data_IF_291288782329
#
_entry.id   IF_291288782329
#
_cell.length_a   1.000
_cell.length_b   1.000
_cell.length_c   1.000
_cell.angle_alpha   90.00
_cell.angle_beta   90.00
_cell.angle_gamma   90.00
#
_symmetry.space_group_name_H-M   'P 1'
#
loop_
_entity.id
_entity.type
_entity.pdbx_description
1 polymer ?
#
# COMPACT_ATOMS: atom_id res chain seq x y z
N UNK A 1 23.78 -2.85 -14.79
CA UNK A 1 22.58 -3.69 -14.10
C UNK A 1 21.68 -4.38 -15.06
N UNK A 2 21.33 -5.10 -13.84
CA UNK A 2 19.77 -5.63 -14.50
C UNK A 2 18.45 -4.95 -14.15
N UNK A 3 17.53 -5.02 -15.52
CA UNK A 3 16.63 -4.22 -14.79
C UNK A 3 15.75 -5.55 -14.75
N UNK A 4 15.01 -5.67 -13.52
CA UNK A 4 13.51 -6.40 -13.43
C UNK A 4 12.24 -5.49 -13.26
N UNK A 5 11.38 -6.31 -13.62
CA UNK A 5 9.74 -6.01 -13.74
C UNK A 5 9.24 -5.70 -12.63
N UNK A 6 8.28 -5.60 -11.59
CA UNK A 6 7.78 -5.15 -10.43
C UNK A 6 6.47 -5.33 -10.82
N UNK A 7 5.97 -6.46 -10.19
CA UNK A 7 3.94 -6.65 -10.14
C UNK A 7 3.76 -5.26 -9.41
N UNK A 8 2.82 -4.24 -9.51
CA UNK A 8 1.82 -3.36 -8.78
C UNK A 8 1.17 -3.09 -9.19
N UNK A 9 0.33 -2.78 -8.66
CA UNK A 9 -0.90 -1.66 -8.74
C UNK A 9 -1.47 -0.81 -8.05
N UNK A 10 -1.96 0.52 -8.57
CA UNK A 10 -2.04 1.94 -7.99
C UNK A 10 -3.22 1.38 -6.59
N UNK A 11 -2.77 2.08 -5.55
CA UNK A 11 -3.44 2.72 -5.01
C UNK A 11 -4.52 3.39 -5.11
N UNK A 12 -6.11 3.34 -4.50
CA UNK A 12 -7.25 3.79 -5.07
C UNK A 12 -7.21 5.20 -4.29
N UNK A 13 -7.49 6.31 -5.06
CA UNK A 13 -7.18 7.61 -5.21
C UNK A 13 -5.85 8.01 -5.13
N UNK A 14 -4.84 7.37 -5.54
CA UNK A 14 -3.26 7.62 -5.93
C UNK A 14 -3.71 8.35 -6.95
N UNK A 15 -2.76 9.39 -6.99
CA UNK A 15 -2.37 10.47 -8.22
C UNK A 15 -1.79 9.58 -9.25
N UNK A 16 -1.28 10.20 -10.72
CA UNK A 16 -0.94 9.73 -11.76
C UNK A 16 0.94 10.15 -11.33
N UNK A 17 1.59 9.49 -12.09
CA UNK A 17 3.39 10.03 -12.22
C UNK A 17 3.20 10.78 -13.88
N UNK A 18 4.26 11.57 -13.87
CA UNK A 18 4.40 12.22 -14.83
C UNK A 18 4.24 11.14 -16.09
N UNK A 19 4.28 11.59 -17.66
CA UNK A 19 3.88 10.52 -18.41
C UNK A 19 5.31 9.91 -18.74
N UNK A 20 6.32 10.55 -18.67
CA UNK A 20 7.48 9.77 -18.63
C UNK A 20 7.76 9.02 -17.81
N UNK A 21 7.31 9.07 -16.57
CA UNK A 21 7.30 8.38 -15.16
C UNK A 21 8.31 8.96 -14.44
N UNK A 22 8.41 8.53 -12.94
CA UNK A 22 9.63 9.10 -11.93
C UNK A 22 10.51 8.25 -11.74
N UNK A 23 11.41 8.53 -11.42
CA UNK A 23 13.29 6.81 -11.10
C UNK A 23 13.56 8.09 -9.23
N UNK A 24 13.35 7.41 -8.94
CA UNK A 24 14.09 7.57 -7.42
C UNK A 24 15.12 6.37 -6.73
N UNK A 25 16.06 6.52 -5.66
CA UNK A 25 16.49 5.65 -5.02
C UNK A 25 15.40 4.89 -3.78
N UNK A 26 15.44 4.32 -3.60
CA UNK A 26 14.13 3.37 -2.75
C UNK A 26 14.92 3.35 -1.30
N UNK A 27 14.21 3.66 -0.18
CA UNK A 27 14.37 3.61 0.94
C UNK A 27 13.33 2.57 1.64
N UNK A 28 13.76 1.78 1.88
CA UNK A 28 12.86 0.48 2.77
C UNK A 28 12.59 0.45 4.33
N UNK A 29 10.98 0.40 4.49
CA UNK A 29 10.96 0.50 6.08
C UNK A 29 10.24 -0.30 6.56
N UNK A 30 9.69 -0.45 7.83
CA UNK A 30 9.28 -2.05 8.35
C UNK A 30 7.93 -0.65 8.71
N UNK A 31 8.22 0.19 9.39
CA UNK A 31 6.93 1.21 9.92
C UNK A 31 6.94 2.43 9.81
N UNK A 32 6.13 3.00 10.57
CA UNK A 32 5.95 4.88 10.83
C UNK A 32 7.31 5.04 11.56
N UNK A 33 7.79 4.33 12.47
CA UNK A 33 8.66 4.89 13.47
C UNK A 33 10.01 4.77 12.72
N UNK A 34 10.21 3.37 12.01
CA UNK A 34 11.46 3.54 11.02
C UNK A 34 11.51 4.94 10.22
N UNK A 35 10.42 5.26 9.54
CA UNK A 35 10.52 6.58 8.76
C UNK A 35 10.47 7.42 9.32
N UNK A 36 10.15 7.80 10.81
CA UNK A 36 10.88 8.75 11.40
C UNK A 36 11.81 9.25 11.85
N UNK A 37 12.25 8.07 12.03
CA UNK A 37 13.56 7.86 12.69
C UNK A 37 14.80 8.16 11.49
N UNK A 38 14.47 7.59 10.27
CA UNK A 38 14.98 8.31 8.72
C UNK A 38 15.34 9.83 8.83
N UNK A 39 13.57 10.57 9.09
CA UNK A 39 13.58 11.98 9.18
C UNK A 39 13.84 12.21 7.38
N UNK A 40 13.73 13.92 7.47
CA UNK A 40 13.54 14.83 6.33
C UNK A 40 14.86 14.06 4.96
N UNK A 41 15.65 14.24 5.84
CA UNK A 41 17.51 13.68 5.13
C UNK A 41 17.20 12.58 4.68
N UNK A 42 17.07 11.93 5.45
CA UNK A 42 17.27 9.97 4.73
C UNK A 42 16.10 9.68 3.90
N UNK A 43 14.62 10.83 3.71
CA UNK A 43 13.73 10.18 3.04
C UNK A 43 13.29 11.42 1.52
N UNK A 44 13.78 12.64 1.64
CA UNK A 44 13.58 13.73 0.75
C UNK A 44 14.17 13.08 -0.45
N UNK A 45 12.86 13.04 -1.59
CA UNK A 45 13.79 12.82 -3.06
C UNK A 45 13.45 11.31 -3.24
N UNK A 46 13.44 10.40 -2.35
CA UNK A 46 12.98 9.40 -2.59
C UNK A 46 12.28 8.25 -2.70
N UNK A 47 11.45 7.39 -2.79
CA UNK A 47 10.86 6.39 -2.99
C UNK A 47 10.81 5.47 -2.09
N UNK A 48 9.48 5.31 -0.75
CA UNK A 48 9.56 4.64 -0.32
C UNK A 48 9.05 3.43 -0.18
N UNK A 49 9.30 1.88 0.72
CA UNK A 49 8.49 0.87 0.51
C UNK A 49 8.48 0.84 1.69
N UNK A 50 6.94 0.94 2.55
CA UNK A 50 6.64 0.05 3.50
C UNK A 50 6.51 -1.31 3.71
N UNK A 51 7.22 -1.74 4.16
CA UNK A 51 7.19 -3.71 3.97
C UNK A 51 7.05 -4.19 5.58
N UNK A 52 5.93 -3.81 5.59
CA UNK A 52 5.18 -4.40 7.46
C UNK A 52 4.72 -5.78 6.76
N UNK A 53 5.29 -6.70 7.50
CA UNK A 53 5.13 -8.09 7.57
C UNK A 53 3.69 -8.60 7.72
N UNK A 54 3.11 -9.11 7.35
CA UNK A 54 1.80 -9.67 8.05
C UNK A 54 1.95 -10.57 9.07
N UNK A 55 1.05 -10.56 10.13
CA UNK A 55 1.38 -11.17 11.32
C UNK A 55 0.66 -12.53 11.28
N UNK A 56 1.66 -13.93 10.98
CA UNK A 56 0.68 -14.97 10.88
C UNK A 56 0.07 -15.70 11.79
N UNK A 57 1.51 -15.58 13.11
CA UNK A 57 0.87 -15.88 14.10
C UNK A 57 -0.61 -15.60 15.07
N UNK A 58 -0.54 -13.94 14.80
CA UNK A 58 -1.96 -13.43 15.34
C UNK A 58 -3.30 -14.00 14.38
N UNK A 59 -3.10 -14.34 13.23
CA UNK A 59 -4.12 -14.74 12.21
C UNK A 59 -4.24 -16.22 12.62
N UNK A 60 -3.11 -17.28 12.96
CA UNK A 60 -3.31 -18.48 13.85
C UNK A 60 -3.95 -18.89 14.73
N UNK A 61 -3.75 -17.40 15.59
CA UNK A 61 -4.19 -17.44 16.96
C UNK A 61 -6.18 -16.88 16.94
N UNK A 62 -6.49 -16.55 15.51
CA UNK A 62 -7.89 -15.97 15.58
C UNK A 62 -7.99 -15.04 15.31
N UNK A 63 -6.76 -14.03 15.16
CA UNK A 63 -7.12 -12.31 15.35
C UNK A 63 -6.43 -12.37 13.57
N UNK A 64 -6.82 -12.62 12.57
CA UNK A 64 -6.58 -12.25 11.52
C UNK A 64 -6.86 -11.18 10.91
N UNK A 65 -8.03 -10.62 11.75
CA UNK A 65 -8.78 -8.86 11.46
C UNK A 65 -7.58 -7.84 11.53
N UNK A 66 -7.53 -8.63 13.32
CA UNK A 66 -6.21 -7.23 13.39
C UNK A 66 -5.11 -7.26 12.94
N UNK A 67 -4.55 -8.31 12.65
CA UNK A 67 -2.96 -8.72 11.97
C UNK A 67 -3.52 -7.90 10.45
N UNK A 68 -4.49 -7.72 10.02
CA UNK A 68 -4.48 -7.09 8.50
C UNK A 68 -5.33 -5.93 9.04
N UNK A 69 -5.68 -5.53 10.17
CA UNK A 69 -5.48 -3.93 10.61
C UNK A 69 -4.13 -2.99 11.05
N UNK A 70 -3.37 -4.09 11.20
CA UNK A 70 -1.66 -3.32 11.24
C UNK A 70 -1.00 -3.21 10.13
N UNK A 71 -1.33 -4.03 9.23
CA UNK A 71 -0.75 -4.24 8.11
C UNK A 71 -1.12 -2.98 7.02
N UNK A 72 -2.60 -2.98 7.01
CA UNK A 72 -3.12 -1.53 6.36
C UNK A 72 -3.35 -0.20 6.56
N UNK A 73 -3.06 -0.24 7.84
CA UNK A 73 -2.45 1.26 7.83
C UNK A 73 -1.12 2.06 6.96
N UNK A 74 -0.27 1.27 6.45
CA UNK A 74 0.74 1.92 5.79
C UNK A 74 0.27 2.11 4.23
N UNK A 75 -1.00 1.19 3.97
CA UNK A 75 -1.71 1.62 2.84
C UNK A 75 -2.24 2.53 2.76
N UNK A 76 -2.84 3.00 3.69
CA UNK A 76 -4.20 4.13 4.24
C UNK A 76 -3.49 5.59 4.23
N UNK A 77 -2.50 5.66 5.40
CA UNK A 77 -1.26 6.47 6.04
C UNK A 77 0.04 6.94 5.15
N UNK A 78 0.57 5.93 4.73
CA UNK A 78 2.06 5.83 4.31
C UNK A 78 2.45 6.88 3.09
N UNK A 79 1.35 7.47 1.75
CA UNK A 79 1.68 8.15 1.37
C UNK A 79 1.64 9.72 1.94
N UNK A 80 0.72 9.47 2.96
CA UNK A 80 0.76 11.41 3.21
C UNK A 80 1.89 11.30 4.62
N UNK A 81 2.41 10.81 4.58
CA UNK A 81 3.42 10.38 5.95
C UNK A 81 4.70 10.63 5.67
N UNK A 82 4.44 9.89 4.20
CA UNK A 82 5.74 9.80 3.52
C UNK A 82 6.60 11.32 2.58
N UNK A 83 5.03 11.93 2.16
CA UNK A 83 5.51 13.07 1.66
C UNK A 83 5.67 14.58 2.53
N UNK A 84 5.37 14.45 3.71
CA UNK A 84 5.67 14.97 4.79
C UNK A 84 7.05 15.14 5.12
N UNK A 85 8.03 14.41 4.68
CA UNK A 85 9.74 14.18 4.98
C UNK A 85 10.06 14.33 3.45
N UNK A 86 8.97 14.49 2.35
CA UNK A 86 9.38 14.60 1.19
C UNK A 86 10.12 13.70 0.18
N UNK A 87 9.47 12.43 0.34
CA UNK A 87 9.64 10.82 -0.26
C UNK A 87 8.55 11.93 -1.65
N UNK A 88 8.63 11.22 -3.25
CA UNK A 88 8.27 11.57 -4.18
C UNK A 88 7.23 10.02 -4.55
N UNK A 89 7.34 9.33 -3.97
CA UNK A 89 5.79 8.40 -4.11
C UNK A 89 6.21 7.30 -2.85
N UNK A 90 5.53 6.14 -2.88
CA UNK A 90 5.18 5.43 -2.18
C UNK A 90 4.97 4.02 -2.71
N UNK A 91 5.53 2.94 -2.45
CA UNK A 91 4.85 1.56 -2.49
C UNK A 91 4.69 0.97 -0.83
N UNK A 92 3.98 0.06 -1.24
CA UNK A 92 3.35 -0.81 0.29
C UNK A 92 2.96 -2.23 -0.38
N UNK A 93 4.02 -2.89 0.65
CA UNK A 93 3.56 -4.33 0.06
C UNK A 93 2.43 -4.83 0.53
N UNK A 94 1.96 -5.78 0.15
CA UNK A 94 0.42 -6.38 -0.43
C UNK A 94 -0.07 -6.68 1.19
N UNK A 95 -0.79 -5.98 2.27
CA UNK A 95 -1.38 -6.24 3.26
C UNK A 95 -1.90 -7.63 3.99
N UNK A 96 -2.13 -8.16 3.05
CA UNK A 96 -2.38 -9.68 3.67
C UNK A 96 -1.65 -10.87 3.77
N UNK A 97 -1.85 -12.09 4.27
CA UNK A 97 -0.96 -12.95 4.45
C UNK A 97 -0.44 -13.92 3.59
N UNK A 98 -1.00 -13.89 1.91
CA UNK A 98 -0.60 -14.17 0.30
C UNK A 98 0.42 -13.68 0.24
N UNK A 99 1.23 -15.25 -0.32
CA UNK A 99 2.72 -14.52 -1.04
C UNK A 99 3.11 -14.64 -2.65
N UNK A 100 1.48 -14.88 -3.03
CA UNK A 100 1.88 -14.71 -4.58
C UNK A 100 2.17 -13.95 -5.11
N UNK A 101 2.67 -13.53 -6.50
CA UNK A 101 2.95 -12.44 -7.22
C UNK A 101 1.72 -11.70 -7.35
N UNK A 102 0.92 -11.13 -6.61
CA UNK A 102 -0.41 -10.35 -6.69
C UNK A 102 0.11 -8.87 -6.08
N UNK A 103 -0.82 -7.93 -6.66
CA UNK A 103 -0.67 -6.80 -5.78
C UNK A 103 -2.08 -6.69 -5.43
N UNK A 104 -1.84 -6.23 -3.98
CA UNK A 104 -3.00 -5.98 -2.77
C UNK A 104 -3.67 -4.57 -2.59
N UNK A 105 -4.55 -4.11 -3.95
CA UNK A 105 -4.68 -3.08 -3.69
C UNK A 105 -6.11 -2.83 -2.88
N UNK A 106 -6.04 -1.02 -2.30
CA UNK A 106 -7.23 -0.62 -2.04
C UNK A 106 -7.08 0.80 -1.80
N UNK A 107 -7.92 1.61 -1.15
CA UNK A 107 -7.73 3.18 -0.95
C UNK A 107 -6.76 3.48 -0.04
N UNK A 108 -6.58 4.60 -0.30
CA UNK A 108 -4.92 5.32 0.15
C UNK A 108 -6.15 6.65 0.46
N UNK A 109 -5.09 7.38 1.67
CA UNK A 109 -5.85 9.18 2.11
C UNK A 109 -4.25 9.82 1.58
N UNK A 110 -5.22 11.47 1.30
CA UNK A 110 -4.63 12.63 1.29
C UNK A 110 -4.48 13.20 2.37
N UNK A 111 -3.67 14.24 2.95
CA UNK A 111 -3.92 15.10 3.94
C UNK A 111 -4.12 16.63 3.32
N UNK A 112 -4.63 17.32 4.33
CA UNK A 112 -4.80 18.76 3.60
C UNK A 112 -3.42 18.95 3.95
N UNK A 113 -3.14 20.27 3.00
CA UNK A 113 -1.65 20.77 3.35
C UNK A 113 -0.09 19.88 2.69
N UNK A 114 -0.62 18.64 2.72
CA UNK A 114 0.59 17.61 2.27
C UNK A 114 0.23 17.90 0.69
N UNK A 115 1.33 17.63 0.40
CA UNK A 115 1.81 17.49 -1.34
C UNK A 115 1.62 16.10 -1.42
N UNK A 116 0.63 15.59 -2.94
CA UNK A 116 0.14 14.20 -3.01
C UNK A 116 1.16 13.39 -3.69
N UNK A 117 1.58 12.70 -3.37
CA UNK A 117 2.55 11.89 -4.30
C UNK A 117 1.62 10.49 -4.61
N UNK A 118 2.22 9.94 -5.56
CA UNK A 118 1.90 8.80 -6.28
C UNK A 118 2.60 7.67 -4.98
N UNK A 119 0.51 6.58 -4.97
CA UNK A 119 0.98 5.64 -4.16
C UNK A 119 0.80 4.69 -4.64
N UNK A 120 1.62 2.91 -4.47
CA UNK A 120 1.29 1.77 -5.45
C UNK A 120 1.41 0.33 -4.48
N UNK A 121 0.24 -0.18 -4.13
CA UNK A 121 0.44 -2.22 -3.84
C UNK A 121 1.36 -2.39 -4.30
N UNK A 122 2.59 -3.37 -4.15
CA UNK A 122 3.63 -3.96 -4.97
C UNK A 122 3.26 -5.70 -3.88
N UNK A 123 3.44 -6.32 -4.93
CA UNK A 123 3.43 -7.83 -4.69
C UNK A 123 4.21 -8.28 -3.52
N UNK A 124 3.82 -9.02 -3.05
CA UNK A 124 4.66 -9.75 -1.64
C UNK A 124 6.19 -10.35 -2.11
N UNK A 125 5.97 -10.97 -3.46
CA UNK A 125 7.58 -11.38 -3.55
C UNK A 125 8.54 -10.59 -4.37
N UNK A 126 7.85 -9.11 -5.07
CA UNK A 126 8.29 -8.20 -5.48
C UNK A 126 9.36 -6.99 -4.16
N UNK A 127 8.14 -7.04 -3.09
CA UNK A 127 8.34 -6.39 -1.75
C UNK A 127 10.05 -7.20 -1.01
N UNK A 128 9.92 -8.33 -1.11
CA UNK A 128 10.97 -8.96 -0.43
C UNK A 128 12.22 -9.22 -1.45
N UNK A 129 12.18 -8.97 -2.89
CA UNK A 129 13.12 -8.53 -3.57
C UNK A 129 13.65 -7.37 -3.21
N UNK A 130 12.55 -6.46 -3.59
CA UNK A 130 13.61 -5.39 -3.30
C UNK A 130 14.18 -4.82 -1.95
N UNK A 131 13.43 -5.30 -1.22
CA UNK A 131 13.88 -4.75 0.38
C UNK A 131 15.26 -6.00 0.30
N UNK A 132 15.55 -7.11 -0.14
CA UNK A 132 16.87 -7.56 -0.45
C UNK A 132 17.95 -7.08 -1.06
N UNK A 133 17.51 -7.00 -2.07
CA UNK A 133 18.83 -5.67 -2.57
C UNK A 133 18.67 -4.74 -2.11
N UNK A 134 17.87 -4.04 -1.85
CA UNK A 134 18.22 -3.02 -1.11
C UNK A 134 19.14 -2.56 0.20
N UNK A 135 19.55 -3.87 0.61
CA UNK A 135 20.78 -4.00 1.88
C UNK A 135 21.66 -4.48 1.54
N UNK A 136 21.60 -4.61 0.09
CA UNK A 136 23.26 -5.19 -0.58
C UNK A 136 23.87 -3.41 -1.12
N UNK A 137 23.07 -2.81 -1.99
CA UNK A 137 23.20 -1.65 -2.81
C UNK A 137 22.46 -1.09 -3.08
N UNK A 138 22.35 0.57 -3.71
CA UNK A 138 21.54 1.07 -3.85
C UNK A 138 20.67 0.65 -5.28
N UNK A 139 19.24 0.56 -4.99
CA UNK A 139 18.18 0.91 -5.76
C UNK A 139 17.67 1.67 -6.44
N UNK A 140 17.33 1.51 -7.38
CA UNK A 140 16.51 2.67 -8.21
C UNK A 140 15.18 2.13 -8.65
N UNK A 141 14.15 2.86 -8.48
CA UNK A 141 12.89 2.03 -8.81
C UNK A 141 12.47 3.40 -10.22
N UNK A 142 12.18 3.06 -11.41
CA UNK A 142 11.33 3.87 -11.98
C UNK A 142 9.80 3.34 -12.09
N UNK A 143 8.87 4.64 -11.96
CA UNK A 143 7.77 4.08 -11.06
C UNK A 143 6.94 4.33 -12.68
N UNK A 144 5.80 4.05 -13.25
CA UNK A 144 5.32 4.77 -13.90
C UNK A 144 3.55 4.43 -13.86
N UNK A 145 2.75 4.90 -13.73
CA UNK A 145 1.47 4.87 -13.46
C UNK A 145 0.42 5.97 -13.99
N UNK A 146 -0.83 5.59 -14.08
CA UNK A 146 -2.00 6.34 -14.89
C UNK A 146 -2.86 6.11 -14.33
N UNK A 147 -3.53 6.14 -13.00
CA UNK A 147 -4.72 6.21 -11.95
C UNK A 147 -5.38 7.32 -12.68
N UNK A 148 -7.00 7.07 -12.48
CA UNK A 148 -7.50 8.39 -12.57
C UNK A 148 -9.06 8.44 -11.32
N UNK A 149 -9.13 9.65 -11.09
CA UNK A 149 -11.12 9.32 -10.34
C UNK A 149 -11.98 9.62 -11.63
N UNK A 150 -12.61 8.92 -11.63
CA UNK A 150 -14.05 9.14 -12.36
C UNK A 150 -14.65 9.93 -11.22
N UNK A 151 -15.91 10.22 -11.95
CA UNK A 151 -17.31 11.22 -11.30
C UNK A 151 -17.75 9.83 -10.81
N UNK A 152 -18.99 9.91 -9.73
CA UNK A 152 -19.01 9.23 -8.88
C UNK A 152 -20.30 8.69 -9.89
N UNK A 153 -21.06 6.93 -9.70
CA UNK A 153 -21.72 6.56 -10.49
C UNK A 153 -22.80 6.01 -9.41
N UNK A 154 -23.93 5.75 -9.90
CA UNK A 154 -24.97 5.15 -8.97
C UNK A 154 -24.40 3.50 -9.04
N UNK A 155 -25.05 3.04 -7.59
CA UNK A 155 -24.59 1.95 -7.15
C UNK A 155 -25.46 0.97 -5.74
N UNK A 156 -26.06 -0.23 -6.22
CA UNK A 156 -26.91 -0.42 -5.51
C UNK A 156 -26.61 -1.61 -4.71
N UNK A 157 -27.27 -1.70 -3.25
CA UNK A 157 -27.32 -3.06 -2.45
C UNK A 157 -28.32 -4.03 -2.75
N UNK A 158 -28.05 -5.22 -3.20
CA UNK A 158 -29.19 -6.37 -3.02
C UNK A 158 -29.73 -6.72 -1.89
N UNK A 159 -30.74 -6.67 -1.45
CA UNK A 159 -30.94 -7.03 -0.07
C UNK A 159 -32.13 -7.68 -0.31
N UNK A 160 -32.48 -9.22 0.42
CA UNK A 160 -33.40 -10.47 0.61
C UNK A 160 -33.20 -10.86 2.16
N UNK A 161 -34.20 -11.20 2.42
CA UNK A 161 -35.08 -12.05 3.33
C UNK A 161 -35.48 -13.02 3.20
N UNK A 162 -34.73 -13.86 4.17
CA UNK A 162 -35.52 -15.35 3.94
C UNK A 162 -36.20 -15.65 5.89
N UNK A 163 -37.73 -15.37 5.00
CA UNK A 163 -38.23 -15.87 6.86
C UNK A 163 -37.74 -16.92 7.25
N UNK A 164 -37.89 -17.21 8.37
CA UNK A 164 -37.74 -18.32 9.22
C UNK A 164 -39.05 -18.73 9.40
N UNK A 165 -39.90 -19.96 9.95
CA UNK A 165 -41.07 -20.43 10.03
C UNK A 165 -41.07 -20.65 11.29
N UNK A 166 -40.14 -20.62 12.33
CA UNK A 166 -40.41 -20.45 13.74
C UNK A 166 -40.59 -19.52 14.48
N UNK A 167 -39.57 -18.48 13.79
CA UNK A 167 -39.11 -16.92 14.52
C UNK A 167 -39.26 -16.07 13.27
N UNK A 168 -40.10 -15.83 12.88
CA UNK A 168 -40.09 -15.07 11.10
C UNK A 168 -39.44 -13.17 11.36
N UNK A 169 -39.36 -13.35 12.62
CA UNK A 169 -39.23 -11.71 13.01
C UNK A 169 -37.75 -11.51 13.86
N UNK A 170 -37.15 -12.88 13.93
CA UNK A 170 -35.47 -12.85 14.58
C UNK A 170 -34.65 -12.94 13.45
N UNK A 171 -33.76 -12.06 13.17
CA UNK A 171 -32.69 -11.51 12.45
C UNK A 171 -31.29 -12.50 12.77
N UNK A 172 -30.41 -13.32 12.23
CA UNK A 172 -29.37 -14.01 12.52
C UNK A 172 -28.54 -13.48 11.68
#
# INVERSE_FOLDING_TARGET
GTVQKVVLTALGGSIATPAEGMTGEIVVVKDFDELNALGRNGIEGKIVLFNHRFDREMQASGFGGAAYGLAVQYRFAGAMTAARLGAIAVLVRSAGGSQNRLAHTGVMGYADGVTKIPGAAVSYEDAETIAWLAKADKVRIKLTMTPQTLPDVESYNVIADLKGSDKPDEIV
#
